data_IF_248540012820
#
_entry.id   IF_248540012820
#
_cell.length_a   1.000
_cell.length_b   1.000
_cell.length_c   1.000
_cell.angle_alpha   90.00
_cell.angle_beta   90.00
_cell.angle_gamma   90.00
#
_symmetry.space_group_name_H-M   'P 1'
#
loop_
_entity.id
_entity.type
_entity.pdbx_description
1 polymer ?
#
# COMPACT_ATOMS: atom_id res chain seq x y z
N UNK A 1 1.07 24.37 0.32
CA UNK A 1 -0.15 24.39 -0.27
C UNK A 1 0.22 24.49 -1.98
N UNK A 2 1.56 24.05 -2.11
CA UNK A 2 1.80 23.44 -3.48
C UNK A 2 1.57 22.27 -3.85
N UNK A 3 1.59 21.08 -3.04
CA UNK A 3 1.73 19.48 -2.66
C UNK A 3 0.06 19.33 -3.60
N UNK A 4 -0.94 19.80 -3.12
CA UNK A 4 -2.53 19.76 -3.54
C UNK A 4 -2.54 20.05 -4.58
N UNK A 5 -1.95 21.28 -5.39
CA UNK A 5 -1.64 22.16 -6.26
C UNK A 5 -1.04 20.62 -7.65
N UNK A 6 0.14 20.29 -6.94
CA UNK A 6 0.76 18.98 -7.57
C UNK A 6 -0.17 17.99 -8.01
N UNK A 7 -0.72 17.51 -6.66
CA UNK A 7 -1.45 16.16 -6.89
C UNK A 7 -2.51 16.47 -7.85
N UNK A 8 -3.08 17.59 -7.90
CA UNK A 8 -4.19 17.54 -9.05
C UNK A 8 -3.68 17.64 -10.61
N UNK A 9 -2.23 18.49 -10.64
CA UNK A 9 -1.69 18.38 -11.82
C UNK A 9 -1.47 16.92 -12.60
N UNK A 10 -0.73 16.28 -11.27
CA UNK A 10 -0.31 14.90 -11.71
C UNK A 10 -1.96 13.94 -12.28
N UNK A 11 -2.93 14.47 -11.68
CA UNK A 11 -4.22 13.50 -11.97
C UNK A 11 -4.57 13.89 -13.55
N UNK A 12 -4.66 15.22 -13.59
CA UNK A 12 -4.55 16.02 -14.99
C UNK A 12 -3.61 15.67 -16.22
N UNK A 13 -2.45 15.42 -15.82
CA UNK A 13 -1.61 14.91 -16.74
C UNK A 13 -1.98 13.49 -16.85
N UNK A 14 -2.03 12.92 -16.05
CA UNK A 14 -3.06 11.29 -16.34
C UNK A 14 -3.90 10.98 -17.42
N UNK A 15 -4.56 11.82 -16.58
CA UNK A 15 -6.24 11.88 -18.22
C UNK A 15 -5.82 12.72 -19.25
N UNK A 16 -5.22 13.09 -18.89
CA UNK A 16 -4.46 14.13 -20.81
C UNK A 16 -3.73 12.65 -21.66
N UNK A 17 -3.35 12.13 -21.13
CA UNK A 17 -1.69 10.70 -21.52
C UNK A 17 -2.54 9.17 -21.65
N UNK A 18 -3.76 8.91 -21.12
CA UNK A 18 -4.07 7.45 -20.90
C UNK A 18 -4.35 6.81 -21.75
N UNK A 19 -4.42 7.69 -23.79
CA UNK A 19 -4.03 6.75 -24.55
C UNK A 19 -2.59 6.48 -25.12
N UNK A 20 -1.38 7.37 -24.50
CA UNK A 20 0.11 6.85 -24.36
C UNK A 20 0.94 6.72 -23.59
N UNK A 21 1.35 6.27 -23.49
CA UNK A 21 2.88 5.77 -22.27
C UNK A 21 2.69 6.50 -21.54
N UNK A 22 2.54 6.42 -20.08
CA UNK A 22 2.92 7.19 -18.92
C UNK A 22 4.17 7.14 -17.95
N UNK A 23 4.70 8.05 -18.01
CA UNK A 23 6.63 7.74 -17.32
C UNK A 23 5.72 8.68 -15.97
N UNK A 24 5.86 7.47 -15.33
CA UNK A 24 5.86 7.97 -13.33
C UNK A 24 6.54 9.08 -12.89
N UNK A 25 8.03 9.40 -13.50
CA UNK A 25 8.83 10.65 -13.54
C UNK A 25 8.25 11.71 -13.40
N UNK A 26 7.51 11.93 -14.49
CA UNK A 26 6.73 12.51 -15.31
C UNK A 26 5.23 13.19 -14.67
N UNK A 27 5.04 11.92 -14.19
CA UNK A 27 3.57 12.35 -13.03
C UNK A 27 4.03 12.95 -11.56
N UNK A 28 5.19 12.29 -11.15
CA UNK A 28 5.54 12.89 -9.95
C UNK A 28 6.12 14.56 -9.97
N UNK A 29 6.73 14.59 -11.55
CA UNK A 29 7.45 16.11 -11.60
C UNK A 29 6.56 16.67 -11.44
N UNK A 30 4.82 16.76 -11.74
CA UNK A 30 3.92 17.54 -11.69
C UNK A 30 3.60 18.67 -10.19
N UNK A 31 4.02 17.34 -9.29
CA UNK A 31 4.04 17.90 -7.68
C UNK A 31 5.14 18.10 -7.17
N UNK A 32 6.61 18.17 -7.82
CA UNK A 32 7.77 18.17 -7.28
C UNK A 32 8.26 17.50 -6.30
N UNK A 33 8.16 16.14 -6.77
CA UNK A 33 8.05 15.01 -5.43
C UNK A 33 8.96 14.18 -6.46
N UNK A 34 9.71 13.09 -5.83
CA UNK A 34 10.34 12.10 -6.49
C UNK A 34 9.10 10.85 -6.69
N UNK A 35 9.32 10.15 -7.77
CA UNK A 35 8.69 9.06 -8.12
C UNK A 35 8.08 8.45 -7.33
N UNK A 36 8.93 7.66 -6.09
CA UNK A 36 8.68 6.71 -5.12
C UNK A 36 7.40 7.49 -4.15
N UNK A 37 7.73 8.36 -3.85
CA UNK A 37 7.29 9.52 -3.03
C UNK A 37 5.58 9.94 -2.84
N UNK A 38 5.60 10.24 -4.51
CA UNK A 38 4.73 10.16 -5.43
C UNK A 38 3.71 9.24 -5.33
N UNK A 39 4.28 8.01 -5.63
CA UNK A 39 3.36 6.68 -5.95
C UNK A 39 2.59 6.26 -4.52
N UNK A 40 3.72 6.32 -3.64
CA UNK A 40 3.63 5.97 -2.17
C UNK A 40 2.48 7.01 -1.77
N UNK A 41 2.41 8.69 -1.78
CA UNK A 41 1.66 9.45 -1.20
C UNK A 41 0.19 9.03 -1.81
N UNK A 42 0.15 9.07 -3.18
CA UNK A 42 -0.82 8.62 -3.86
C UNK A 42 -1.81 7.27 -3.37
N UNK A 43 -1.14 6.43 -3.24
CA UNK A 43 -1.78 4.74 -2.77
C UNK A 43 -2.27 5.29 -1.07
N UNK A 44 -1.64 6.16 0.11
CA UNK A 44 -2.27 5.96 0.95
C UNK A 44 -3.25 6.47 0.85
N UNK A 45 -3.34 8.36 0.08
CA UNK A 45 -4.53 8.78 -0.11
C UNK A 45 -5.82 8.15 -0.54
N UNK A 46 -5.46 7.53 -1.78
CA UNK A 46 -6.53 6.64 -2.67
C UNK A 46 -7.42 5.42 -2.30
N UNK A 47 -5.97 4.66 -1.40
CA UNK A 47 -6.03 3.68 -1.05
C UNK A 47 -6.20 2.35 -2.55
N UNK A 48 -5.47 3.15 -3.66
CA UNK A 48 -5.10 2.15 -5.03
C UNK A 48 -4.37 2.95 -5.24
N UNK A 49 -3.32 2.21 -6.33
CA UNK A 49 -1.99 2.43 -6.83
C UNK A 49 -2.19 3.30 -8.11
N UNK A 50 -1.31 3.94 -8.81
CA UNK A 50 -1.52 4.72 -9.95
C UNK A 50 -1.96 3.90 -10.98
N UNK A 51 -0.84 2.88 -10.74
CA UNK A 51 -0.97 1.94 -12.45
C UNK A 51 -2.92 1.09 -12.50
N UNK A 52 -3.09 0.76 -11.45
CA UNK A 52 -4.79 0.82 -11.13
C UNK A 52 -5.56 1.59 -11.00
N UNK A 53 -5.49 3.04 -10.87
CA UNK A 53 -6.16 4.31 -11.40
C UNK A 53 -6.08 4.21 -13.29
N UNK A 54 -4.98 3.79 -13.98
CA UNK A 54 -4.54 4.40 -15.25
C UNK A 54 -5.58 3.26 -15.95
N UNK A 55 -5.04 2.01 -15.48
CA UNK A 55 -5.62 0.63 -15.66
C UNK A 55 -7.69 0.68 -16.10
N UNK A 56 -7.83 1.05 -14.57
CA UNK A 56 -9.35 0.93 -14.65
C UNK A 56 -9.94 2.67 -15.33
N UNK A 57 -9.05 3.07 -15.46
CA UNK A 57 -9.80 4.51 -16.56
C UNK A 57 -10.00 4.38 -17.66
N UNK A 58 -8.66 3.70 -18.18
CA UNK A 58 -8.45 2.79 -19.88
C UNK A 58 -9.60 1.86 -20.05
N UNK A 59 -9.75 1.04 -18.99
CA UNK A 59 -10.81 0.50 -18.98
C UNK A 59 -12.01 0.70 -19.14
N UNK A 60 -12.58 1.47 -18.40
CA UNK A 60 -14.06 2.41 -18.34
C UNK A 60 -13.88 2.98 -20.02
N UNK A 61 -13.00 4.07 -19.99
CA UNK A 61 -12.92 4.78 -21.89
C UNK A 61 -13.03 3.50 -23.01
N UNK A 62 -12.40 2.88 -23.32
CA UNK A 62 -12.50 1.76 -23.99
C UNK A 62 -13.64 0.89 -24.42
N UNK A 63 -14.38 0.91 -23.08
CA UNK A 63 -15.89 0.07 -22.80
C UNK A 63 -16.65 1.37 -23.27
N UNK A 64 -16.83 2.82 -23.22
CA UNK A 64 -17.62 3.76 -24.07
C UNK A 64 -17.34 3.63 -25.32
N UNK A 65 -15.86 3.23 -25.79
CA UNK A 65 -15.45 3.48 -27.00
C UNK A 65 -16.18 2.29 -27.85
N UNK A 66 -16.33 1.29 -27.10
CA UNK A 66 -16.61 -0.01 -27.87
C UNK A 66 -18.18 -0.10 -28.02
N UNK A 67 -18.57 0.22 -27.19
CA UNK A 67 -20.25 0.75 -27.06
C UNK A 67 -20.83 1.79 -28.07
N UNK A 68 -19.95 2.90 -28.17
CA UNK A 68 -20.83 3.65 -29.12
C UNK A 68 -19.77 4.11 -30.31
N UNK A 69 -19.02 2.99 -30.97
CA UNK A 69 -18.00 3.32 -32.03
C UNK A 69 -18.23 1.72 -32.88
N UNK A 70 -17.69 2.23 -33.85
CA UNK A 70 -17.51 0.38 -34.95
C UNK A 70 -15.97 0.45 -34.74
N UNK A 71 -14.93 0.85 -33.67
CA UNK A 71 -14.00 0.58 -33.85
C UNK A 71 -13.55 -0.78 -33.70
N UNK A 72 -12.83 -1.86 -33.95
CA UNK A 72 -12.67 -2.76 -34.00
C UNK A 72 -11.83 -3.18 -32.43
N UNK A 73 -11.77 -4.01 -31.87
CA UNK A 73 -11.79 -4.43 -30.52
C UNK A 73 -10.30 -4.43 -30.45
N UNK A 74 -9.21 -4.73 -31.56
CA UNK A 74 -7.44 -4.94 -31.33
C UNK A 74 -7.89 -3.13 -31.65
N UNK A 75 -8.09 -2.44 -32.36
CA UNK A 75 -7.47 -1.01 -32.32
C UNK A 75 -7.89 0.19 -31.03
N UNK A 76 -8.88 -0.66 -30.49
CA UNK A 76 -9.52 0.05 -28.81
C UNK A 76 -8.26 -0.16 -27.95
N UNK A 77 -7.95 -1.81 -28.31
CA UNK A 77 -7.19 -2.33 -27.15
C UNK A 77 -5.74 -1.88 -27.18
N UNK A 78 -5.39 -1.59 -28.47
CA UNK A 78 -3.50 -0.73 -28.68
C UNK A 78 -3.50 0.55 -28.46
N UNK A 79 -5.02 1.20 -28.60
CA UNK A 79 -4.88 2.69 -28.02
C UNK A 79 -5.36 2.61 -26.90
N UNK A 80 -5.53 2.02 -25.84
CA UNK A 80 -5.57 1.87 -24.86
C UNK A 80 -4.36 1.25 -24.00
N UNK A 81 -3.68 0.75 -24.82
CA UNK A 81 -1.99 0.28 -23.82
C UNK A 81 -1.83 -0.87 -24.07
N UNK A 82 -2.87 -1.94 -24.67
CA UNK A 82 -2.74 -3.37 -24.43
C UNK A 82 -1.81 -3.90 -25.98
N UNK A 83 -0.65 -4.67 -25.56
CA UNK A 83 0.14 -5.00 -26.19
C UNK A 83 -0.77 -6.34 -27.27
N UNK A 84 -1.42 -6.99 -26.51
CA UNK A 84 -2.28 -8.37 -27.34
C UNK A 84 -3.82 -8.34 -26.91
N UNK A 85 -4.89 -8.11 -28.08
CA UNK A 85 -5.88 -8.56 -27.41
C UNK A 85 -6.20 -9.04 -26.26
N UNK A 86 -5.38 -10.43 -26.33
CA UNK A 86 -6.32 -11.55 -25.49
C UNK A 86 -5.47 -10.71 -23.77
N UNK A 87 -4.41 -10.17 -23.26
CA UNK A 87 -4.32 -9.46 -22.42
C UNK A 87 -5.27 -8.35 -22.46
N UNK A 88 -6.14 -7.51 -23.40
CA UNK A 88 -7.00 -6.90 -23.23
C UNK A 88 -8.43 -7.25 -22.88
N UNK A 89 -8.95 -8.70 -23.57
CA UNK A 89 -9.77 -8.81 -23.30
C UNK A 89 -10.02 -9.87 -21.92
N UNK A 90 -9.13 -10.20 -20.95
CA UNK A 90 -9.42 -10.35 -19.71
C UNK A 90 -9.40 -9.73 -19.24
N UNK A 91 -8.60 -8.47 -18.82
CA UNK A 91 -8.48 -7.11 -18.54
C UNK A 91 -10.08 -6.69 -18.70
N UNK A 92 -10.48 -6.45 -19.46
CA UNK A 92 -12.03 -5.75 -19.79
C UNK A 92 -12.92 -6.81 -19.26
N UNK A 93 -12.93 -8.23 -19.48
CA UNK A 93 -13.72 -9.01 -18.40
C UNK A 93 -14.19 -8.79 -17.02
N UNK A 94 -12.52 -8.95 -16.76
CA UNK A 94 -12.46 -9.06 -15.41
C UNK A 94 -13.01 -7.94 -14.74
N UNK A 95 -12.92 -6.14 -15.43
CA UNK A 95 -13.74 -5.02 -15.14
C UNK A 95 -14.74 -4.71 -15.51
N UNK A 96 -15.37 -5.20 -16.43
CA UNK A 96 -17.07 -5.04 -16.97
C UNK A 96 -17.56 -5.95 -16.94
N UNK A 97 -17.19 -7.52 -16.32
CA UNK A 97 -18.04 -9.14 -16.30
C UNK A 97 -18.44 -9.27 -17.44
N UNK A 98 -18.07 -8.23 -18.84
CA UNK A 98 -18.79 -9.15 -20.34
C UNK A 98 -17.43 -9.29 -20.82
N UNK A 99 -17.53 -9.77 -21.73
CA UNK A 99 -16.04 -9.66 -23.20
C UNK A 99 -16.28 -8.57 -24.31
N UNK A 100 -15.48 -7.91 -24.47
CA UNK A 100 -15.28 -6.68 -25.60
C UNK A 100 -15.90 -6.82 -26.54
N UNK A 101 -15.97 -8.05 -27.32
CA UNK A 101 -17.19 -8.30 -28.46
C UNK A 101 -18.32 -7.92 -28.18
N UNK A 102 -18.91 -7.83 -27.27
CA UNK A 102 -20.32 -7.97 -26.22
C UNK A 102 -20.75 -6.68 -25.71
N UNK A 103 -19.83 -5.51 -25.85
CA UNK A 103 -19.73 -3.94 -25.60
C UNK A 103 -20.82 -2.82 -26.14
N UNK A 104 -20.85 -3.80 -27.30
CA UNK A 104 -21.98 -3.15 -28.45
C UNK A 104 -23.43 -3.92 -28.46
N UNK A 105 -23.93 -4.84 -27.91
CA UNK A 105 -24.93 -5.71 -27.57
C UNK A 105 -26.28 -4.86 -27.08
N UNK A 106 -27.13 -4.47 -27.63
CA UNK A 106 -28.18 -3.60 -26.94
C UNK A 106 -28.23 -4.33 -25.36
N UNK A 107 -28.40 -3.45 -24.38
CA UNK A 107 -28.74 -3.76 -23.02
C UNK A 107 -27.39 -4.40 -22.50
N UNK A 108 -26.61 -4.19 -23.34
CA UNK A 108 -25.38 -4.61 -22.12
C UNK A 108 -24.84 -3.51 -21.24
N UNK A 109 -24.73 -4.17 -19.96
CA UNK A 109 -24.32 -3.32 -18.41
C UNK A 109 -22.46 -3.16 -19.06
N UNK A 110 -22.18 -2.01 -18.63
CA UNK A 110 -20.77 -1.51 -18.87
C UNK A 110 -20.59 -0.71 -17.29
N UNK A 111 -19.35 -1.06 -17.04
CA UNK A 111 -19.03 -0.42 -15.49
C UNK A 111 -18.49 0.67 -15.75
N UNK A 112 -18.78 2.02 -15.28
CA UNK A 112 -17.82 3.11 -15.44
C UNK A 112 -16.46 3.38 -14.43
N UNK A 113 -15.64 4.13 -14.60
CA UNK A 113 -14.67 4.46 -13.08
C UNK A 113 -14.36 5.81 -13.59
N UNK A 114 -14.90 6.76 -12.55
CA UNK A 114 -14.51 8.15 -12.56
C UNK A 114 -13.51 8.57 -12.60
N UNK A 115 -13.44 9.90 -13.25
CA UNK A 115 -12.04 10.41 -12.89
C UNK A 115 -11.74 11.09 -11.60
N UNK A 116 -10.61 11.04 -11.05
CA UNK A 116 -10.40 11.43 -9.37
C UNK A 116 -10.65 13.09 -9.54
N UNK A 117 -11.45 13.80 -8.43
CA UNK A 117 -11.73 14.57 -8.20
C UNK A 117 -10.97 14.82 -7.11
N UNK A 118 -9.90 16.14 -6.65
CA UNK A 118 -9.53 16.31 -5.20
C UNK A 118 -10.75 17.13 -4.57
N UNK A 119 -11.46 16.77 -3.60
CA UNK A 119 -13.03 17.64 -2.72
C UNK A 119 -11.35 18.06 -1.31
N UNK A 120 -11.84 18.91 -1.31
CA UNK A 120 -11.24 20.04 -0.10
C UNK A 120 -12.03 20.02 1.25
N UNK A 121 -11.87 19.66 2.07
CA UNK A 121 -12.58 19.68 3.59
C UNK A 121 -11.48 20.32 4.23
N UNK A 122 -12.53 21.37 5.06
CA UNK A 122 -11.08 21.66 6.21
C UNK A 122 -11.30 20.98 7.83
N UNK A 123 -9.69 20.21 7.81
CA UNK A 123 -9.77 19.33 8.87
C UNK A 123 -7.75 19.74 9.53
N UNK A 124 -8.12 19.78 11.07
CA UNK A 124 -6.94 19.99 10.69
C UNK A 124 -6.93 20.83 12.74
N UNK A 125 -6.35 21.13 13.35
CA UNK A 125 -6.26 21.56 14.48
C UNK A 125 -5.98 20.84 15.40
N UNK A 126 -5.96 19.93 15.32
CA UNK A 126 -5.31 18.87 16.21
C UNK A 126 -4.03 18.52 16.13
N UNK A 127 -3.46 18.20 17.31
CA UNK A 127 -2.23 17.96 17.94
C UNK A 127 -1.96 16.34 17.00
N UNK A 128 -0.83 16.45 17.01
CA UNK A 128 0.38 14.95 16.27
C UNK A 128 1.36 15.03 16.89
N UNK A 129 1.47 14.04 18.18
CA UNK A 129 2.81 13.49 18.40
C UNK A 129 3.44 12.89 17.91
N UNK A 130 5.07 13.21 17.21
CA UNK A 130 5.52 12.70 16.50
C UNK A 130 7.28 13.01 16.82
N UNK A 131 8.12 12.25 16.55
CA UNK A 131 9.73 12.09 16.43
C UNK A 131 10.32 11.98 15.08
N UNK A 132 11.69 12.14 15.42
CA UNK A 132 12.15 12.22 14.44
C UNK A 132 13.40 11.16 14.49
N UNK A 133 13.54 10.09 14.47
CA UNK A 133 15.04 9.27 15.11
C UNK A 133 15.88 8.45 13.91
N UNK A 134 16.82 8.23 13.99
CA UNK A 134 17.96 7.62 12.93
C UNK A 134 17.89 5.78 14.02
N UNK A 135 17.40 5.04 13.27
CA UNK A 135 16.89 4.00 13.50
C UNK A 135 18.24 3.35 13.35
N UNK A 136 18.82 2.01 13.85
CA UNK A 136 20.22 1.16 13.56
C UNK A 136 19.26 0.13 12.46
N UNK A 137 20.46 -0.53 11.97
CA UNK A 137 19.79 -1.77 11.01
C UNK A 137 19.32 -2.81 11.78
N UNK A 138 18.31 -3.61 12.00
CA UNK A 138 17.29 -4.27 12.84
C UNK A 138 17.18 -5.75 11.82
N UNK A 139 16.55 -6.53 12.52
CA UNK A 139 16.52 -8.25 11.58
C UNK A 139 15.12 -8.31 12.53
N UNK A 140 13.86 -8.47 11.91
CA UNK A 140 12.68 -9.08 11.81
C UNK A 140 12.40 -10.52 11.79
N UNK A 141 12.34 -11.13 12.59
CA UNK A 141 11.42 -12.89 11.85
C UNK A 141 10.03 -13.01 12.58
N UNK A 142 9.60 -13.45 10.87
CA UNK A 142 8.04 -13.34 11.22
C UNK A 142 7.67 -14.67 10.20
N UNK A 143 6.48 -13.91 9.71
CA UNK A 143 5.76 -14.67 8.66
C UNK A 143 5.66 -13.31 7.26
N UNK A 144 5.87 -13.40 6.20
CA UNK A 144 5.66 -12.80 5.19
C UNK A 144 4.70 -13.15 4.01
N UNK A 145 3.51 -12.41 3.47
CA UNK A 145 3.10 -12.42 2.45
C UNK A 145 3.03 -11.23 1.23
N UNK A 146 3.12 -11.51 0.14
CA UNK A 146 2.59 -10.63 -1.05
C UNK A 146 1.10 -10.22 -1.65
N UNK A 147 0.98 -9.20 -1.05
CA UNK A 147 -0.45 -9.04 -1.19
C UNK A 147 -0.72 -8.26 -2.75
N UNK A 148 -1.36 -8.45 -3.43
CA UNK A 148 -1.33 -7.88 -4.88
C UNK A 148 -2.96 -7.80 -5.28
N UNK A 149 -3.19 -7.21 -6.35
CA UNK A 149 -4.41 -7.46 -6.70
C UNK A 149 -5.40 -5.88 -6.32
N UNK A 150 -6.80 -5.77 -6.69
CA UNK A 150 -7.56 -4.45 -6.07
C UNK A 150 -7.44 -4.88 -4.63
N UNK A 151 -7.97 -3.29 -3.77
CA UNK A 151 -7.40 -2.81 -2.81
C UNK A 151 -8.37 -4.01 -1.71
N UNK A 152 -9.68 -4.13 -2.53
CA UNK A 152 -10.40 -5.20 -1.75
C UNK A 152 -10.15 -6.76 -1.73
N UNK A 153 -9.05 -7.41 -2.79
CA UNK A 153 -8.35 -8.24 -2.71
C UNK A 153 -7.18 -8.72 -1.34
N UNK A 154 -6.64 -6.86 -1.71
CA UNK A 154 -5.40 -7.60 -0.83
C UNK A 154 -5.82 -7.30 0.56
N UNK A 155 -7.03 -6.65 1.03
CA UNK A 155 -7.98 -6.55 2.06
C UNK A 155 -8.39 -7.81 2.37
N UNK A 156 -8.80 -8.89 1.83
CA UNK A 156 -9.11 -10.15 1.81
C UNK A 156 -8.07 -10.89 1.95
N UNK A 157 -6.82 -10.91 1.19
CA UNK A 157 -5.87 -12.01 1.69
C UNK A 157 -4.85 -11.45 2.82
N UNK A 158 -5.14 -10.38 3.12
CA UNK A 158 -4.48 -10.04 4.68
C UNK A 158 -4.85 -10.53 5.98
N UNK A 159 -6.60 -10.02 5.34
CA UNK A 159 -7.46 -11.00 6.39
C UNK A 159 -7.06 -11.81 6.98
N UNK A 160 -7.12 -13.25 5.73
CA UNK A 160 -7.00 -14.58 5.43
C UNK A 160 -5.56 -14.53 6.33
N UNK A 161 -4.38 -14.23 5.57
CA UNK A 161 -3.25 -14.15 6.31
C UNK A 161 -3.03 -14.07 7.98
N UNK A 162 -3.69 -13.04 7.90
CA UNK A 162 -3.85 -12.86 9.81
C UNK A 162 -4.70 -13.55 9.93
N UNK A 163 -5.41 -14.51 10.06
CA UNK A 163 -6.16 -15.62 10.68
C UNK A 163 -5.61 -17.09 10.69
N UNK A 164 -5.07 -17.17 9.42
CA UNK A 164 -4.27 -18.32 9.06
C UNK A 164 -3.81 -19.09 10.48
N UNK A 165 -4.02 -20.45 10.84
CA UNK A 165 -3.61 -21.42 11.66
C UNK A 165 -2.45 -21.44 11.94
N UNK A 166 -1.91 -21.22 10.62
CA UNK A 166 -0.16 -21.42 10.61
C UNK A 166 -0.02 -19.59 10.73
N UNK A 167 -0.25 -18.92 10.68
CA UNK A 167 0.72 -17.74 10.98
C UNK A 167 0.38 -17.01 12.24
N UNK A 168 -0.84 -17.59 12.65
CA UNK A 168 -1.16 -17.44 13.88
C UNK A 168 -0.15 -18.56 15.03
N UNK A 169 -0.11 -19.72 14.75
CA UNK A 169 0.90 -20.47 15.65
C UNK A 169 1.80 -19.76 15.49
N UNK A 170 2.88 -19.50 14.32
CA UNK A 170 3.66 -18.86 14.13
C UNK A 170 4.41 -17.61 14.60
N UNK A 171 2.93 -16.57 14.95
CA UNK A 171 3.26 -15.50 15.65
C UNK A 171 3.35 -15.75 16.94
N UNK A 172 2.23 -16.57 17.74
CA UNK A 172 2.77 -16.91 18.91
C UNK A 172 4.06 -17.90 19.71
N UNK A 173 4.50 -18.61 19.02
CA UNK A 173 5.68 -18.97 19.01
C UNK A 173 7.14 -17.86 19.14
N UNK A 174 6.96 -17.24 17.95
CA UNK A 174 8.05 -16.32 17.75
C UNK A 174 7.86 -15.22 18.93
N UNK A 175 6.78 -14.93 19.62
CA UNK A 175 6.38 -13.71 21.08
C UNK A 175 7.09 -14.28 22.00
N UNK A 176 7.11 -15.92 22.26
CA UNK A 176 7.23 -16.43 23.56
C UNK A 176 9.32 -16.23 23.12
N UNK A 177 9.56 -15.86 22.55
CA UNK A 177 10.85 -16.20 21.95
C UNK A 177 11.66 -14.09 21.81
N UNK A 178 10.30 -13.59 22.14
CA UNK A 178 11.15 -12.12 21.58
C UNK A 178 11.98 -11.55 22.47
N UNK A 179 13.04 -11.06 21.84
CA UNK A 179 13.36 -9.72 23.26
C UNK A 179 12.51 -9.28 24.10
N UNK A 180 11.29 -8.04 23.46
CA UNK A 180 10.23 -7.62 24.45
C UNK A 180 8.95 -8.44 23.50
N UNK A 181 7.95 -9.06 24.32
CA UNK A 181 7.05 -9.98 23.88
C UNK A 181 5.77 -8.87 24.18
N UNK A 182 6.04 -7.52 24.55
CA UNK A 182 4.64 -6.89 24.86
C UNK A 182 4.69 -5.76 23.23
N UNK A 183 5.79 -6.68 22.32
CA UNK A 183 5.55 -5.40 20.94
C UNK A 183 5.88 -6.48 19.93
N UNK A 184 5.35 -6.20 18.83
CA UNK A 184 4.88 -7.05 17.41
C UNK A 184 4.96 -6.29 16.01
N UNK A 185 6.17 -6.52 15.36
CA UNK A 185 6.49 -5.64 14.14
C UNK A 185 5.66 -5.79 12.97
N UNK A 186 5.13 -4.95 12.32
CA UNK A 186 4.46 -5.54 11.16
C UNK A 186 5.23 -4.26 10.20
N UNK A 187 5.59 -4.97 8.96
CA UNK A 187 6.96 -4.26 7.79
C UNK A 187 6.40 -4.36 6.63
N UNK A 188 6.04 -3.44 5.50
CA UNK A 188 5.86 -3.12 4.51
C UNK A 188 6.75 -3.07 3.55
N UNK A 189 7.19 -3.42 2.42
CA UNK A 189 8.42 -3.49 1.69
C UNK A 189 7.68 -3.84 0.25
N UNK A 190 8.98 -3.59 -0.54
CA UNK A 190 9.12 -3.98 -1.90
C UNK A 190 7.29 -3.34 -2.88
N UNK A 191 7.31 -2.05 -2.25
CA UNK A 191 5.60 -1.47 -3.09
C UNK A 191 5.87 -0.87 -4.18
N UNK A 192 4.72 -1.47 -5.60
CA UNK A 192 4.96 -1.34 -6.24
C UNK A 192 3.69 -1.51 -7.17
N UNK A 193 3.31 -1.04 -8.13
CA UNK A 193 2.04 -0.67 -9.01
C UNK A 193 0.86 -2.24 -8.58
N UNK A 194 1.51 -3.57 -8.60
CA UNK A 194 0.52 -4.69 -8.08
C UNK A 194 0.65 -4.93 -7.19
N UNK A 195 1.33 -4.95 -5.78
CA UNK A 195 0.61 -4.76 -4.36
C UNK A 195 2.43 -4.37 -3.53
N UNK A 196 2.13 -5.12 -2.73
CA UNK A 196 3.31 -5.22 -1.56
C UNK A 196 3.67 -6.29 -1.34
N UNK A 197 4.97 -6.15 -0.29
CA UNK A 197 5.37 -7.31 0.96
C UNK A 197 4.84 -6.74 1.97
N UNK A 198 4.33 -7.77 2.67
CA UNK A 198 3.60 -7.66 4.07
C UNK A 198 4.29 -8.42 4.87
N UNK A 199 5.05 -8.59 5.82
CA UNK A 199 5.90 -9.28 7.02
C UNK A 199 5.35 -8.74 8.45
N UNK A 200 5.10 -9.96 9.52
CA UNK A 200 4.57 -9.83 10.59
C UNK A 200 5.71 -10.78 11.10
N UNK A 201 5.79 -9.97 12.65
CA UNK A 201 7.06 -10.71 13.30
C UNK A 201 7.59 -10.01 14.88
N UNK A 202 8.94 -10.48 14.92
CA UNK A 202 9.23 -10.34 16.06
C UNK A 202 10.72 -10.08 16.29
N UNK A 203 11.70 -9.53 16.69
CA UNK A 203 12.89 -9.23 17.19
C UNK A 203 13.28 -10.25 17.87
N UNK A 204 13.96 -11.52 17.44
CA UNK A 204 14.83 -12.75 18.34
C UNK A 204 15.97 -12.37 18.85
N UNK A 205 16.60 -12.31 19.96
CA UNK A 205 18.13 -12.49 20.42
C UNK A 205 18.43 -13.91 19.58
N UNK A 206 19.85 -13.24 19.30
CA UNK A 206 21.08 -14.17 18.15
C UNK A 206 20.86 -15.72 18.45
N UNK A 207 20.61 -16.01 20.27
CA UNK A 207 20.80 -17.05 20.69
C UNK A 207 19.36 -18.15 20.25
N UNK A 208 18.49 -17.28 20.09
CA UNK A 208 17.74 -18.38 19.95
C UNK A 208 17.15 -18.56 18.16
N UNK A 209 18.31 -18.46 17.56
CA UNK A 209 17.74 -18.36 15.95
C UNK A 209 18.55 -19.85 15.95
N UNK A 210 19.13 -20.23 16.34
CA UNK A 210 19.65 -22.53 16.39
C UNK A 210 18.34 -23.02 16.68
N UNK A 211 17.31 -22.27 17.37
CA UNK A 211 16.52 -23.36 18.14
C UNK A 211 15.17 -22.64 17.88
N UNK A 212 14.97 -21.99 16.43
CA UNK A 212 13.75 -21.82 15.87
C UNK A 212 13.35 -23.13 15.11
N UNK A 213 13.91 -23.92 14.70
CA UNK A 213 13.35 -24.77 13.85
C UNK A 213 12.67 -25.84 14.51
N UNK A 214 13.44 -26.05 15.75
CA UNK A 214 12.98 -26.83 16.46
C UNK A 214 11.72 -26.42 17.62
N UNK A 215 11.23 -25.15 17.88
CA UNK A 215 10.34 -24.25 18.59
C UNK A 215 8.76 -24.17 17.32
N UNK A 216 9.19 -24.11 16.37
CA UNK A 216 8.27 -23.80 15.30
C UNK A 216 8.07 -24.73 14.57
N UNK A 217 8.67 -26.00 14.47
CA UNK A 217 8.41 -27.09 13.69
C UNK A 217 9.01 -27.11 12.38
N UNK A 218 9.63 -28.32 11.75
CA UNK A 218 10.00 -28.04 10.47
C UNK A 218 9.73 -27.25 9.29
N UNK A 219 8.45 -27.42 9.38
CA UNK A 219 7.35 -27.65 8.26
C UNK A 219 7.05 -26.10 8.33
N UNK A 220 7.02 -25.12 9.65
CA UNK A 220 7.15 -23.73 9.81
C UNK A 220 7.77 -23.28 9.82
N UNK A 221 9.50 -23.86 10.25
CA UNK A 221 10.56 -23.13 9.84
C UNK A 221 10.70 -22.58 8.32
N UNK A 222 10.65 -23.60 7.42
CA UNK A 222 10.93 -23.21 6.08
C UNK A 222 10.10 -21.69 5.46
N UNK A 223 9.03 -21.37 6.01
CA UNK A 223 7.95 -20.55 5.80
C UNK A 223 8.41 -19.34 6.70
N UNK A 224 9.37 -19.05 7.73
CA UNK A 224 10.04 -18.01 8.10
C UNK A 224 10.04 -17.05 7.29
N UNK A 225 10.37 -15.58 7.09
CA UNK A 225 11.22 -14.64 6.63
C UNK A 225 11.90 -13.86 7.41
N UNK A 226 12.99 -13.49 7.33
CA UNK A 226 14.14 -13.07 8.03
C UNK A 226 13.96 -11.41 7.25
N UNK A 227 13.36 -10.46 7.92
CA UNK A 227 13.14 -9.43 7.18
C UNK A 227 14.25 -8.38 7.71
N UNK A 228 15.44 -8.11 7.15
CA UNK A 228 16.66 -6.95 7.08
C UNK A 228 15.53 -5.61 6.83
N UNK A 229 15.83 -4.72 7.96
CA UNK A 229 15.35 -3.07 8.19
C UNK A 229 16.96 -2.40 8.32
N UNK A 230 17.54 -1.59 7.49
CA UNK A 230 18.41 -0.95 7.08
C UNK A 230 18.51 0.34 8.12
N UNK A 231 19.86 0.59 8.50
CA UNK A 231 20.07 1.83 9.70
C UNK A 231 19.52 2.82 8.09
N UNK A 232 18.51 3.90 8.93
CA UNK A 232 17.63 4.67 8.81
C UNK A 232 17.01 5.78 9.52
N UNK A 233 16.64 6.98 8.60
CA UNK A 233 15.97 7.91 9.55
C UNK A 233 14.66 7.70 9.17
N UNK A 234 13.79 8.09 10.33
CA UNK A 234 11.86 7.82 10.53
C UNK A 234 12.21 8.53 10.74
N UNK A 235 10.56 8.94 10.35
CA UNK A 235 9.34 10.10 11.16
C UNK A 235 8.57 8.46 11.97
N UNK A 236 8.69 8.91 13.62
CA UNK A 236 7.82 8.27 13.81
C UNK A 236 6.72 8.81 14.71
N UNK A 237 5.44 8.13 13.83
CA UNK A 237 4.18 9.08 14.97
C UNK A 237 3.48 7.63 15.82
N UNK A 238 2.73 8.16 16.41
CA UNK A 238 2.06 7.53 17.91
C UNK A 238 0.80 7.47 17.69
N UNK A 239 -0.12 6.65 17.77
CA UNK A 239 -1.42 6.95 17.97
C UNK A 239 -1.53 6.99 19.40
N UNK A 240 -2.86 7.50 20.25
CA UNK A 240 -3.24 7.45 21.22
C UNK A 240 -3.01 6.45 21.87
N UNK A 241 -3.11 6.02 23.83
CA UNK A 241 -3.18 4.63 24.17
C UNK A 241 -4.71 4.68 24.08
N UNK A 242 -5.06 3.55 24.03
CA UNK A 242 -6.40 3.28 23.71
C UNK A 242 -6.58 1.68 23.63
N UNK A 243 -7.53 1.25 23.74
CA UNK A 243 -8.18 -0.35 23.32
C UNK A 243 -8.36 -0.52 21.84
N UNK A 244 -8.41 0.44 21.13
CA UNK A 244 -8.68 0.54 19.55
C UNK A 244 -7.89 1.55 18.97
N UNK A 245 -6.10 1.46 19.66
CA UNK A 245 -5.19 2.16 18.49
C UNK A 245 -4.88 1.47 17.08
N UNK A 246 -5.01 -0.04 17.21
CA UNK A 246 -5.06 -0.69 15.89
C UNK A 246 -5.95 -0.48 14.68
N UNK A 247 -7.52 0.74 15.03
CA UNK A 247 -7.97 1.54 13.85
C UNK A 247 -7.66 2.32 13.77
N UNK A 248 -6.89 2.91 14.68
CA UNK A 248 -6.89 4.38 14.44
C UNK A 248 -5.43 4.87 13.21
N UNK A 249 -4.65 3.50 13.32
CA UNK A 249 -3.04 3.64 12.85
C UNK A 249 -3.25 4.09 11.43
N UNK A 250 -4.16 3.74 10.59
CA UNK A 250 -4.80 4.12 9.16
C UNK A 250 -4.92 5.42 9.01
N UNK A 251 -5.48 6.43 9.87
CA UNK A 251 -5.47 7.59 9.97
C UNK A 251 -4.57 8.61 10.40
N UNK A 252 -3.87 7.80 11.63
CA UNK A 252 -2.55 8.51 11.87
C UNK A 252 -1.42 8.65 10.47
N UNK A 253 -1.44 7.69 9.81
CA UNK A 253 -0.56 7.63 8.82
C UNK A 253 -1.16 8.24 7.52
N UNK A 254 -2.13 8.54 7.48
CA UNK A 254 -3.10 9.74 6.26
C UNK A 254 -2.48 11.06 6.73
N UNK A 255 -2.92 11.20 8.12
CA UNK A 255 -2.60 12.57 8.56
C UNK A 255 -1.03 13.08 8.67
N UNK A 256 -0.30 12.01 8.81
CA UNK A 256 0.92 12.27 8.58
C UNK A 256 1.97 12.64 6.96
N UNK A 257 0.95 12.02 6.40
CA UNK A 257 1.34 12.74 4.78
C UNK A 257 0.44 14.04 4.48
N UNK A 258 -0.74 13.63 4.73
CA UNK A 258 -1.59 15.50 4.89
C UNK A 258 -0.92 16.85 5.52
N UNK A 259 -0.60 16.40 6.93
CA UNK A 259 -0.58 17.24 7.51
C UNK A 259 1.30 17.97 8.03
N UNK A 260 1.84 16.73 8.22
CA UNK A 260 3.50 17.07 8.54
C UNK A 260 4.24 17.16 7.06
N UNK A 261 4.14 15.78 6.45
CA UNK A 261 5.02 16.03 5.21
C UNK A 261 4.89 17.02 4.08
N UNK A 262 3.66 18.02 4.49
CA UNK A 262 2.87 18.86 3.06
C UNK A 262 3.66 20.20 3.64
N UNK A 263 4.01 20.38 5.10
CA UNK A 263 5.23 21.45 5.42
C UNK A 263 6.38 21.26 6.28
N UNK A 264 7.28 20.15 5.52
CA UNK A 264 8.49 18.98 6.00
C UNK A 264 9.79 19.73 4.89
N UNK A 265 10.37 19.71 5.19
CA UNK A 265 11.82 19.60 3.89
C UNK A 265 12.21 17.88 3.47
N UNK A 266 11.04 17.04 4.24
CA UNK A 266 11.12 15.53 4.50
C UNK A 266 10.22 14.67 3.06
N UNK A 267 11.03 13.95 2.12
CA UNK A 267 10.03 13.33 1.65
C UNK A 267 10.26 11.58 1.81
N UNK A 268 8.80 10.78 1.82
CA UNK A 268 9.43 9.40 2.14
C UNK A 268 10.22 8.81 1.24
N UNK A 269 11.26 8.13 1.74
CA UNK A 269 12.59 7.32 1.37
C UNK A 269 12.06 6.22 0.94
N UNK A 270 12.73 5.48 0.01
CA UNK A 270 12.35 4.19 -0.58
C UNK A 270 12.59 3.17 0.17
N UNK A 271 12.12 2.71 0.99
CA UNK A 271 12.73 1.80 2.20
C UNK A 271 11.62 1.49 3.01
N UNK A 272 11.20 0.40 3.81
CA UNK A 272 10.50 -0.48 4.51
C UNK A 272 9.84 0.52 5.31
N UNK A 273 8.61 0.75 5.49
CA UNK A 273 7.55 1.20 6.54
C UNK A 273 7.31 -0.28 7.47
N UNK A 274 7.52 0.70 8.91
CA UNK A 274 6.96 -0.16 10.22
C UNK A 274 6.39 0.12 11.30
N UNK A 275 5.25 -0.28 11.66
CA UNK A 275 4.24 -0.44 12.60
C UNK A 275 4.74 -1.41 13.65
N UNK A 276 4.62 -0.63 14.96
CA UNK A 276 4.77 -1.15 16.12
C UNK A 276 3.61 -1.24 16.60
N UNK A 277 3.58 -2.58 17.24
CA UNK A 277 2.27 -2.38 17.99
C UNK A 277 2.33 -3.11 19.07
N UNK A 278 2.53 -1.93 19.99
CA UNK A 278 2.55 -2.24 21.72
C UNK A 278 1.22 -2.21 22.82
N UNK A 279 1.26 -3.93 23.19
CA UNK A 279 -0.01 -4.25 23.90
C UNK A 279 0.44 -4.08 25.16
N UNK A 280 -0.65 -3.66 25.95
CA UNK A 280 -1.17 -3.71 27.29
C UNK A 280 -1.96 -4.82 27.45
N UNK A 281 -0.98 -6.51 27.92
CA UNK A 281 -2.03 -7.71 28.09
C UNK A 281 -2.50 -7.32 29.56
N UNK A 282 -2.93 -6.52 30.18
CA UNK A 282 -2.92 -6.10 31.43
C UNK A 282 -4.04 -5.69 31.68
N UNK A 283 -4.10 -3.96 31.25
CA UNK A 283 -5.00 -2.79 31.27
C UNK A 283 -5.91 -3.24 30.13
N UNK A 284 -5.49 -3.52 28.87
CA UNK A 284 -6.22 -3.52 27.51
C UNK A 284 -6.39 -2.29 27.05
N UNK A 285 -6.08 -0.94 27.82
CA UNK A 285 -6.73 0.46 27.55
C UNK A 285 -5.30 1.35 27.50
N UNK A 286 -4.32 0.90 27.50
CA UNK A 286 -2.67 1.49 27.42
C UNK A 286 -2.09 0.99 26.29
N UNK A 287 -2.42 0.30 25.40
CA UNK A 287 -2.52 -0.30 24.08
C UNK A 287 -2.03 0.93 23.21
N UNK A 288 -0.74 1.33 22.32
CA UNK A 288 -0.58 1.66 21.23
C UNK A 288 -0.44 1.29 20.12
N UNK A 289 -0.13 2.49 19.15
CA UNK A 289 0.61 1.84 17.53
C UNK A 289 1.78 3.03 17.59
N UNK A 290 3.15 2.64 17.06
CA UNK A 290 4.03 3.59 16.35
C UNK A 290 4.29 3.10 14.84
N UNK A 291 4.04 4.18 14.02
CA UNK A 291 4.04 4.12 12.74
C UNK A 291 5.55 4.84 12.32
N UNK A 292 6.21 4.26 11.61
CA UNK A 292 7.50 4.65 11.29
C UNK A 292 7.97 4.91 9.77
N UNK A 293 7.65 6.06 9.55
CA UNK A 293 8.00 6.24 7.89
C UNK A 293 9.02 6.43 7.44
N UNK A 294 10.03 5.90 6.68
CA UNK A 294 11.33 6.24 6.22
C UNK A 294 11.24 7.97 5.94
N UNK A 295 12.42 8.54 5.80
CA UNK A 295 12.56 9.59 5.49
C UNK A 295 13.90 9.71 4.87
N UNK A 296 13.67 10.53 3.66
CA UNK A 296 15.11 11.31 3.44
C UNK A 296 14.40 12.88 2.97
N UNK A 297 15.99 13.77 2.94
CA UNK A 297 15.51 15.08 2.39
C UNK A 297 15.13 15.63 0.89
N UNK A 298 14.27 16.19 0.79
CA UNK A 298 13.86 16.90 -0.84
C UNK A 298 15.00 17.10 -1.19
#
# INVERSE_FOLDING_TARGET
>A
MDWIIGLQKAIDYIEDNLTETIDYEMVAAQSFSSSYHFQRVFSILCSFTIGEYIRNRRLSLAGTELATSDAKVIDVALKYGYESPDSFAKAFQKFHGILPSQARNNGSMLKSYSRLVLKFSLEGGCTMNYRIEEKRSMVITGCSMRFSGSPSDRYHQQHDFMVSGNTRFVRYALQGMASDCSIEYAVVSNIDDEGYDFSIGTIIPTYFTDHLEKTVGENNASKLTIQEVPERKYLIVETERSATCIQEHLEIRKRAITEWFTESEYQLANAPEITLFHYDRITKGNSYVELWLPIELV
#
